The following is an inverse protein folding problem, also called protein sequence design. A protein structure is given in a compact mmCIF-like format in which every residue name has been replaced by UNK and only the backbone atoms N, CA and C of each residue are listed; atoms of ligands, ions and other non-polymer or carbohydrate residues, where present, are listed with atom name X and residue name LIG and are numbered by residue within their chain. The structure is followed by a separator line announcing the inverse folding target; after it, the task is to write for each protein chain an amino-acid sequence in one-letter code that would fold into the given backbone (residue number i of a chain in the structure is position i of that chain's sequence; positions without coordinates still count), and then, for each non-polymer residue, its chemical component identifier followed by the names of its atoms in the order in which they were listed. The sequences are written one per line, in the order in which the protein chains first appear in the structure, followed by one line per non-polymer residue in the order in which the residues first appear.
data_IF_885893203005
#
_entry.id   IF_885893203005
#
_cell.length_a   1.000
_cell.length_b   1.000
_cell.length_c   1.000
_cell.angle_alpha   90.00
_cell.angle_beta   90.00
_cell.angle_gamma   90.00
#
_symmetry.space_group_name_H-M   'P 1'
#
loop_
_entity.id
_entity.type
_entity.pdbx_description
1 polymer ?
#
# COMPACT_ATOMS: atom_id res chain seq x y z
N UNK A 1 28.31 -3.98 -6.78
CA UNK A 1 27.35 -4.69 -7.21
C UNK A 1 26.40 -4.63 -5.58
N UNK A 2 25.43 -3.79 -5.85
CA UNK A 2 24.52 -4.01 -4.02
C UNK A 2 23.49 -5.56 -3.99
N UNK A 3 24.10 -6.00 -3.07
CA UNK A 3 23.06 -7.49 -2.61
C UNK A 3 21.82 -7.90 -3.60
N UNK A 4 21.35 -8.58 -3.75
CA UNK A 4 19.91 -8.43 -4.20
C UNK A 4 18.52 -8.88 -2.33
N UNK A 5 17.94 -8.41 -2.36
CA UNK A 5 17.03 -8.19 -1.55
C UNK A 5 15.89 -9.28 -1.72
N UNK A 6 15.35 -10.15 -0.80
CA UNK A 6 14.12 -10.70 -0.48
C UNK A 6 13.63 -10.15 0.40
N UNK A 7 12.02 -10.54 0.67
CA UNK A 7 10.64 -10.08 1.98
C UNK A 7 10.19 -11.52 2.02
N UNK A 8 10.13 -11.74 3.50
CA UNK A 8 9.20 -12.49 3.53
C UNK A 8 7.84 -11.76 4.79
N UNK A 9 7.06 -12.06 4.42
CA UNK A 9 6.21 -11.64 5.21
C UNK A 9 4.47 -12.27 5.11
N UNK A 10 3.85 -11.93 6.34
CA UNK A 10 2.53 -12.28 6.34
C UNK A 10 1.71 -11.06 5.77
N UNK A 11 0.62 -11.26 4.80
CA UNK A 11 -0.49 -10.09 4.33
C UNK A 11 -1.75 -9.93 5.20
N UNK A 12 -2.25 -8.93 5.73
CA UNK A 12 -3.96 -9.19 5.98
C UNK A 12 -4.50 -8.14 5.86
N UNK A 13 -5.74 -8.28 5.33
CA UNK A 13 -6.26 -7.22 4.62
C UNK A 13 -7.94 -7.48 5.40
N UNK A 14 -8.10 -6.07 5.96
CA UNK A 14 -9.48 -6.29 6.58
C UNK A 14 -10.45 -4.99 6.20
N UNK A 15 -11.73 -5.22 6.44
CA UNK A 15 -11.84 -3.96 6.39
C UNK A 15 -12.73 -3.48 7.82
N UNK A 16 -12.37 -2.28 8.13
CA UNK A 16 -12.70 -1.55 9.72
C UNK A 16 -14.37 -0.91 9.28
N UNK A 17 -14.65 -1.78 10.35
CA UNK A 17 -16.02 -1.04 10.75
C UNK A 17 -16.29 0.34 10.75
N UNK A 18 -17.25 0.89 10.19
CA UNK A 18 -17.53 2.34 10.74
C UNK A 18 -18.71 2.29 12.01
N UNK A 19 -17.79 3.49 12.63
CA UNK A 19 -18.44 3.74 13.62
C UNK A 19 -19.74 4.41 13.75
N UNK A 20 -19.68 5.07 12.73
CA UNK A 20 -21.11 6.47 12.54
C UNK A 20 -21.29 5.98 10.94
N UNK A 21 -22.59 6.49 10.24
CA UNK A 21 -22.86 6.49 9.49
C UNK A 21 -22.23 7.84 8.31
N UNK A 22 -21.59 8.37 8.89
CA UNK A 22 -20.51 9.20 8.54
C UNK A 22 -18.98 9.02 8.40
N UNK A 23 -18.36 8.18 8.59
CA UNK A 23 -17.14 7.52 8.73
C UNK A 23 -17.14 6.69 7.19
N UNK A 24 -15.84 6.91 6.62
CA UNK A 24 -15.91 6.79 5.06
C UNK A 24 -15.60 5.54 5.00
N UNK A 25 -16.07 4.45 4.43
CA UNK A 25 -15.62 3.22 4.09
C UNK A 25 -13.89 2.99 3.87
N UNK A 26 -13.52 2.11 5.15
CA UNK A 26 -12.41 1.80 5.54
C UNK A 26 -11.52 0.44 5.36
N UNK A 27 -10.81 0.34 4.22
CA UNK A 27 -10.11 -0.69 4.55
C UNK A 27 -8.42 -0.74 5.06
N UNK A 28 -8.04 -1.52 5.75
CA UNK A 28 -6.34 -1.67 5.85
C UNK A 28 -5.58 -2.79 5.72
N UNK A 29 -4.63 -2.66 4.99
CA UNK A 29 -3.30 -4.02 4.41
C UNK A 29 -2.27 -3.71 5.45
N UNK A 30 -2.21 -4.83 6.28
CA UNK A 30 -0.83 -4.51 6.88
C UNK A 30 0.05 -5.61 6.38
N UNK A 31 0.95 -5.55 6.54
CA UNK A 31 2.16 -6.44 6.17
C UNK A 31 3.47 -6.49 6.78
N UNK A 32 3.68 -7.57 7.50
CA UNK A 32 4.77 -7.54 8.71
C UNK A 32 5.52 -8.95 8.44
N UNK A 33 6.90 -8.90 8.74
CA UNK A 33 7.74 -9.48 8.33
C UNK A 33 7.58 -10.91 9.12
N UNK A 34 7.54 -11.91 9.06
CA UNK A 34 8.07 -13.26 9.77
C UNK A 34 8.68 -13.80 9.33
N UNK A 35 9.22 -15.24 10.13
CA UNK A 35 9.87 -16.38 9.77
C UNK A 35 9.43 -17.81 9.59
N UNK A 36 10.11 -18.60 8.47
CA UNK A 36 8.54 -19.82 8.32
C UNK A 36 10.25 -20.48 7.48
N UNK A 37 9.44 -21.76 8.14
CA UNK A 37 11.04 -22.90 7.94
C UNK A 37 10.86 -23.60 6.47
N UNK A 38 10.05 -23.37 5.58
CA UNK A 38 9.97 -23.45 4.31
C UNK A 38 10.71 -22.79 3.45
N UNK A 39 11.02 -20.96 4.41
CA UNK A 39 11.45 -20.30 3.48
C UNK A 39 12.85 -19.85 4.21
N UNK A 40 13.86 -20.19 4.44
CA UNK A 40 15.09 -20.16 5.63
C UNK A 40 15.81 -18.99 4.72
N UNK A 41 16.31 -18.58 5.85
CA UNK A 41 17.55 -17.31 5.28
C UNK A 41 18.46 -18.56 4.53
N UNK A 42 19.10 -18.05 3.47
CA UNK A 42 20.21 -18.20 2.85
C UNK A 42 21.48 -17.31 2.62
N UNK A 43 22.03 -17.78 2.06
CA UNK A 43 23.42 -16.47 1.42
C UNK A 43 23.66 -16.16 0.43
N UNK A 44 21.74 -16.68 -0.53
CA UNK A 44 21.90 -15.88 -2.58
C UNK A 44 21.57 -14.32 -2.21
N UNK A 45 20.89 -13.70 -0.51
CA UNK A 45 20.70 -12.86 -0.48
C UNK A 45 19.83 -12.04 0.48
N UNK A 46 19.78 -10.93 0.88
CA UNK A 46 19.85 -10.35 2.12
C UNK A 46 18.04 -10.14 2.42
N UNK A 47 17.82 -11.02 3.31
CA UNK A 47 16.21 -10.60 3.76
C UNK A 47 16.04 -9.34 4.56
N UNK A 48 15.35 -8.41 3.64
CA UNK A 48 14.79 -7.20 4.49
C UNK A 48 14.02 -7.34 5.48
N UNK A 49 13.42 -6.66 6.55
CA UNK A 49 12.24 -6.53 7.47
C UNK A 49 11.18 -5.80 7.29
N UNK A 50 10.17 -5.52 7.01
CA UNK A 50 9.36 -5.08 7.24
C UNK A 50 8.05 -4.75 7.91
N UNK A 51 7.61 -3.99 8.23
CA UNK A 51 6.54 -3.37 8.94
C UNK A 51 5.79 -2.47 8.38
N UNK A 52 4.60 -2.61 7.75
CA UNK A 52 3.75 -1.70 6.73
C UNK A 52 2.28 -1.83 6.99
N UNK A 53 1.66 -0.66 6.83
CA UNK A 53 0.38 -0.49 7.22
C UNK A 53 -0.35 0.64 5.88
N UNK A 54 -1.03 0.17 4.78
CA UNK A 54 -1.93 1.14 4.22
C UNK A 54 -3.25 0.83 4.44
N UNK A 55 -3.90 2.37 4.59
CA UNK A 55 -5.60 2.13 4.89
C UNK A 55 -5.99 3.31 3.74
N UNK A 56 -6.70 2.53 3.13
CA UNK A 56 -7.89 3.39 2.31
C UNK A 56 -9.21 3.17 2.56
N UNK A 57 -9.23 4.84 2.36
CA UNK A 57 -10.55 5.37 2.54
C UNK A 57 -11.61 6.05 1.43
N UNK A 58 -12.57 5.60 0.92
CA UNK A 58 -13.55 5.81 0.15
C UNK A 58 -14.21 7.23 0.61
N UNK A 59 -13.99 7.97 -0.13
CA UNK A 59 -14.74 9.22 0.56
C UNK A 59 -15.44 9.56 -1.25
N UNK A 60 -16.65 9.68 -1.11
CA UNK A 60 -17.71 10.39 -2.03
C UNK A 60 -18.54 11.37 -1.72
N UNK A 61 -18.18 12.44 -3.17
CA UNK A 61 -18.68 13.58 -3.42
C UNK A 61 -19.92 13.81 -4.03
N UNK A 62 -21.30 13.56 -3.75
CA UNK A 62 -22.20 13.86 -4.33
C UNK A 62 -22.17 14.65 -5.23
N UNK A 63 -23.04 14.46 -6.87
CA UNK A 63 -23.08 15.63 -7.80
C UNK A 63 -24.38 16.68 -7.27
N UNK A 64 -24.08 17.84 -7.25
CA UNK A 64 -25.20 18.47 -7.26
C UNK A 64 -26.08 18.60 -8.08
N UNK A 65 -27.67 18.44 -7.24
CA UNK A 65 -28.80 17.93 -8.39
C UNK A 65 -29.01 16.23 -8.11
N UNK A 66 -30.45 16.29 -8.97
CA UNK A 66 -30.47 14.31 -8.64
C UNK A 66 -29.74 13.70 -9.89
N UNK A 67 -28.02 13.90 -9.85
CA UNK A 67 -27.59 13.23 -11.16
C UNK A 67 -26.99 11.87 -10.46
N UNK A 68 -26.56 11.33 -11.55
CA UNK A 68 -26.19 10.08 -11.38
C UNK A 68 -24.43 10.04 -10.64
N UNK A 69 -23.99 9.10 -10.01
CA UNK A 69 -22.65 9.43 -9.68
C UNK A 69 -21.76 8.94 -10.40
N UNK A 70 -20.72 9.66 -10.99
CA UNK A 70 -19.71 8.86 -11.68
C UNK A 70 -18.49 8.94 -11.06
N UNK A 71 -17.49 8.20 -11.60
CA UNK A 71 -15.75 7.98 -10.44
C UNK A 71 -15.13 9.26 -10.24
N UNK A 72 -15.82 10.50 -11.06
CA UNK A 72 -14.97 11.60 -10.44
C UNK A 72 -15.39 12.20 -9.33
N UNK A 73 -16.62 11.99 -8.79
CA UNK A 73 -17.41 12.17 -7.76
C UNK A 73 -16.45 10.75 -6.26
N UNK A 74 -15.89 10.13 -7.01
CA UNK A 74 -14.84 9.04 -5.94
C UNK A 74 -13.57 8.89 -6.02
N UNK A 75 -13.14 9.78 -4.24
CA UNK A 75 -11.44 9.56 -4.18
C UNK A 75 -11.44 8.25 -3.01
N UNK A 76 -9.82 7.80 -3.38
CA UNK A 76 -9.30 6.89 -2.15
C UNK A 76 -8.15 8.14 -1.65
N UNK A 77 -8.62 7.81 -0.29
CA UNK A 77 -7.63 9.13 0.55
C UNK A 77 -7.06 7.62 1.29
N UNK A 78 -5.44 7.23 0.67
CA UNK A 78 -4.79 6.32 0.95
C UNK A 78 -4.01 7.38 1.99
N UNK A 79 -3.87 6.61 3.52
CA UNK A 79 -2.65 6.39 4.38
C UNK A 79 -1.59 5.47 4.46
N UNK A 80 -0.33 5.40 3.76
CA UNK A 80 0.64 4.58 3.96
C UNK A 80 1.81 5.16 4.84
N UNK A 81 2.16 3.56 5.59
CA UNK A 81 3.26 3.96 6.79
C UNK A 81 4.09 2.71 6.74
N UNK A 82 5.35 3.23 6.09
CA UNK A 82 6.41 1.56 6.24
C UNK A 82 7.68 1.60 7.31
N UNK A 83 7.54 0.73 8.11
CA UNK A 83 9.08 0.62 8.50
C UNK A 83 9.38 -0.15 7.77
N UNK A 84 10.87 -0.11 7.10
CA UNK A 84 11.84 -0.63 6.27
C UNK A 84 13.35 -1.07 6.56
N UNK A 85 13.24 -2.24 7.44
CA UNK A 85 14.76 -2.41 8.00
C UNK A 85 15.68 -3.37 6.69
N UNK A 86 16.49 -2.75 5.33
CA UNK A 86 16.92 -3.05 4.03
C UNK A 86 17.92 -4.38 4.33
N UNK A 87 18.47 -4.53 5.42
CA UNK A 87 19.07 -5.57 5.94
C UNK A 87 20.42 -5.13 4.93
N UNK A 88 21.60 -5.84 5.62
CA UNK A 88 23.35 -5.29 4.87
C UNK A 88 23.47 -3.85 5.69
N UNK A 89 24.52 -3.27 5.56
CA UNK A 89 25.09 -2.40 5.20
C UNK A 89 24.98 -1.07 4.00
N UNK A 90 24.37 0.14 4.70
CA UNK A 90 24.21 1.01 3.29
C UNK A 90 24.36 2.62 4.29
N UNK A 91 24.98 3.59 3.70
CA UNK A 91 25.11 5.02 4.04
C UNK A 91 23.62 5.43 4.50
N UNK A 92 23.85 6.16 5.54
CA UNK A 92 22.10 6.91 6.36
C UNK A 92 21.62 7.97 4.34
N UNK A 93 22.66 8.73 4.01
CA UNK A 93 21.91 9.09 2.65
C UNK A 93 21.31 8.71 1.61
N UNK A 94 22.42 7.24 1.61
CA UNK A 94 21.24 6.31 0.42
C UNK A 94 20.11 6.01 0.79
N UNK A 95 19.67 5.53 2.06
CA UNK A 95 19.06 5.10 2.57
C UNK A 95 17.21 6.37 2.32
N UNK A 96 17.95 7.06 3.00
CA UNK A 96 17.01 8.72 2.88
C UNK A 96 16.53 8.61 1.16
N UNK A 97 17.38 8.88 -0.21
CA UNK A 97 17.12 9.32 -1.15
C UNK A 97 16.72 7.96 -1.74
N UNK A 98 16.84 6.47 -1.51
CA UNK A 98 15.67 5.69 -1.89
C UNK A 98 14.75 5.38 -1.52
N UNK A 99 14.46 5.88 -0.16
CA UNK A 99 12.76 6.15 0.26
C UNK A 99 11.81 7.21 -0.28
N UNK A 100 12.58 8.35 -0.52
CA UNK A 100 12.38 9.58 -0.91
C UNK A 100 11.38 9.30 -2.51
N UNK A 101 12.46 8.39 -2.74
CA UNK A 101 12.16 8.43 -4.28
C UNK A 101 11.23 7.34 -4.48
N UNK A 102 11.44 6.06 -4.16
CA UNK A 102 10.58 4.90 -4.44
C UNK A 102 8.82 4.92 -3.85
N UNK A 103 8.73 5.35 -2.34
CA UNK A 103 7.64 5.99 -1.93
C UNK A 103 6.71 6.37 -3.01
N UNK A 104 7.12 8.12 -3.71
CA UNK A 104 6.15 8.88 -4.85
C UNK A 104 6.45 7.77 -5.93
N UNK A 105 6.66 7.10 -6.32
CA UNK A 105 7.12 5.86 -7.27
C UNK A 105 6.05 5.00 -7.42
N UNK A 106 5.63 4.15 -5.97
CA UNK A 106 5.01 2.71 -5.75
C UNK A 106 3.89 3.80 -5.92
N UNK A 107 3.00 5.11 -4.96
CA UNK A 107 1.83 5.51 -5.41
C UNK A 107 1.72 6.06 -6.39
N UNK A 108 2.35 6.75 -7.72
CA UNK A 108 1.94 6.59 -8.43
C UNK A 108 1.87 5.61 -9.56
N UNK A 109 2.74 4.67 -9.71
CA UNK A 109 1.85 3.44 -10.26
C UNK A 109 1.03 2.88 -9.77
N UNK A 110 0.93 2.74 -8.41
CA UNK A 110 -0.30 2.35 -7.74
C UNK A 110 -1.71 2.39 -8.04
N UNK A 111 -1.46 4.05 -7.79
CA UNK A 111 -2.93 4.59 -8.68
C UNK A 111 -2.92 4.21 -10.03
N UNK A 112 -2.38 4.14 -10.80
CA UNK A 112 -2.35 3.94 -12.30
C UNK A 112 -2.75 2.37 -12.74
N UNK A 113 -2.49 1.76 -12.05
CA UNK A 113 -2.67 0.02 -11.88
C UNK A 113 -4.07 0.37 -11.48
N UNK A 114 -4.47 0.60 -10.37
CA UNK A 114 -6.21 1.23 -10.07
C UNK A 114 -6.88 1.43 -10.92
N UNK A 115 -6.60 2.53 -11.55
CA UNK A 115 -7.37 3.00 -13.05
C UNK A 115 -7.61 2.30 -13.56
N UNK A 116 -6.48 1.91 -14.54
CA UNK A 116 -6.47 0.80 -15.44
C UNK A 116 -7.06 -0.26 -15.32
N UNK A 117 -7.21 -0.86 -14.53
CA UNK A 117 -7.92 -2.48 -14.03
C UNK A 117 -9.55 -2.18 -13.75
N UNK A 118 -10.10 -0.47 -13.40
CA UNK A 118 -11.04 -0.41 -12.65
C UNK A 118 -11.53 0.75 -14.16
N UNK A 119 -11.11 0.90 -14.96
CA UNK A 119 -11.84 1.74 -16.16
C UNK A 119 -12.68 0.93 -16.91
N UNK A 120 -13.71 1.12 -17.46
CA UNK A 120 -15.08 0.94 -17.93
C UNK A 120 -16.04 -0.28 -17.13
N UNK A 121 -15.35 -0.26 -15.65
CA UNK A 121 -16.10 -1.60 -15.04
C UNK A 121 -17.51 -0.82 -13.93
N UNK A 122 -18.39 -1.31 -13.79
CA UNK A 122 -18.95 -0.31 -12.91
C UNK A 122 -18.54 -0.03 -11.65
N UNK A 123 -19.05 1.16 -11.20
CA UNK A 123 -18.80 1.69 -9.68
C UNK A 123 -19.53 0.55 -8.41
N UNK A 124 -18.08 0.00 -7.45
CA UNK A 124 -18.20 -0.83 -6.92
C UNK A 124 -19.34 -2.53 -7.63
N UNK A 125 -18.07 -2.62 -8.14
CA UNK A 125 -18.09 -4.68 -8.62
C UNK A 125 -19.04 -5.30 -7.58
#
# INVERSE_FOLDING_TARGET
PASQRDVLYLSVIRKIPALTENDPETWIVCNFSVDHDSAPLNNRCVRAKINVAMICQTLVSPPEGNQEISRDNILCKITYVANVNPGGWAPASVLRAVAKREYPKFLKRFTSYVQEKTAGKPILF
#
